data_IF_909614314525
#
_entry.id   IF_909614314525
#
_cell.length_a   1.000
_cell.length_b   1.000
_cell.length_c   1.000
_cell.angle_alpha   90.00
_cell.angle_beta   90.00
_cell.angle_gamma   90.00
#
_symmetry.space_group_name_H-M   'P 1'
#
loop_
_entity.id
_entity.type
_entity.pdbx_description
1 polymer ?
#
# COMPACT_ATOMS: atom_id res chain seq x y z
N UNK A 1 -19.55 6.91 -14.23
CA UNK A 1 -19.72 7.68 -13.13
C UNK A 1 -18.36 6.34 -12.72
N UNK A 2 -17.17 5.73 -12.53
CA UNK A 2 -16.66 5.13 -11.97
C UNK A 2 -16.90 4.73 -10.42
N UNK A 3 -16.93 5.60 -9.41
CA UNK A 3 -17.00 5.41 -7.71
C UNK A 3 -18.21 6.35 -7.73
N UNK A 4 -19.84 5.19 -7.41
CA UNK A 4 -20.62 5.26 -7.04
C UNK A 4 -20.80 5.41 -5.20
N UNK A 5 -20.36 5.36 -4.61
CA UNK A 5 -19.97 5.53 -3.13
C UNK A 5 -21.13 7.35 -2.79
N UNK A 6 -21.63 7.15 -1.80
CA UNK A 6 -22.44 8.34 -1.47
C UNK A 6 -22.04 9.49 -1.29
N UNK A 7 -20.61 9.10 -0.43
CA UNK A 7 -19.87 9.95 0.12
C UNK A 7 -18.29 9.91 -0.29
N UNK A 8 -18.14 10.78 -1.10
CA UNK A 8 -16.51 11.12 -1.82
C UNK A 8 -16.08 12.21 -1.10
N UNK A 9 -14.80 12.46 -0.72
CA UNK A 9 -14.21 13.52 -0.15
C UNK A 9 -13.03 13.67 0.03
N UNK A 10 -11.91 14.26 -0.15
CA UNK A 10 -10.39 14.13 0.38
C UNK A 10 -10.26 14.96 1.65
N UNK A 11 -9.46 14.66 2.24
CA UNK A 11 -8.42 15.66 3.55
C UNK A 11 -8.35 16.71 3.18
N UNK A 12 -9.20 17.99 3.72
CA UNK A 12 -9.16 19.23 3.29
C UNK A 12 -7.09 19.18 3.45
N UNK A 13 -6.50 19.45 4.26
CA UNK A 13 -5.39 19.58 4.48
C UNK A 13 -3.97 18.65 3.81
N UNK A 14 -4.98 17.56 2.98
CA UNK A 14 -4.39 16.25 2.71
C UNK A 14 -3.66 15.21 3.34
N UNK A 15 -3.72 13.66 3.14
CA UNK A 15 -3.66 12.47 3.97
C UNK A 15 -2.20 12.80 4.92
N UNK A 16 -1.61 13.40 4.77
CA UNK A 16 0.01 13.27 5.54
C UNK A 16 -0.95 14.01 6.74
N UNK A 17 -1.11 15.07 6.80
CA UNK A 17 -1.73 15.50 8.05
C UNK A 17 -2.92 15.04 8.64
N UNK A 18 -3.57 14.29 7.87
CA UNK A 18 -4.80 13.01 8.75
C UNK A 18 -3.83 11.97 9.39
N UNK A 19 -2.89 11.37 8.64
CA UNK A 19 -2.12 10.54 9.85
C UNK A 19 -1.83 10.72 10.60
N UNK A 20 -0.85 12.00 10.31
CA UNK A 20 -0.43 12.56 11.56
C UNK A 20 -0.68 12.69 12.71
N UNK A 21 -1.98 12.93 12.89
CA UNK A 21 -3.40 13.30 13.66
C UNK A 21 -3.30 12.37 14.10
N UNK A 22 -3.79 11.05 13.32
CA UNK A 22 -4.19 9.55 13.78
C UNK A 22 -3.07 8.84 14.64
N UNK A 23 -1.86 9.75 14.55
CA UNK A 23 -0.62 8.60 14.96
C UNK A 23 -0.25 9.66 16.36
N UNK A 24 -0.69 10.76 16.45
CA UNK A 24 -0.51 11.77 17.76
C UNK A 24 -0.87 10.81 18.94
N UNK A 25 -0.41 9.60 19.55
CA UNK A 25 -1.24 9.80 20.29
C UNK A 25 -0.46 8.93 21.36
N UNK A 26 -0.06 8.94 23.04
CA UNK A 26 0.90 8.68 23.72
C UNK A 26 1.65 7.34 24.13
N UNK A 27 0.34 6.18 23.43
CA UNK A 27 0.77 5.05 22.87
C UNK A 27 1.19 4.47 21.27
N UNK A 28 0.93 5.42 21.23
CA UNK A 28 2.06 5.24 19.49
C UNK A 28 3.49 5.72 19.71
N UNK A 29 3.98 4.94 18.90
CA UNK A 29 5.53 5.00 18.56
C UNK A 29 5.92 5.24 17.13
N UNK A 30 6.00 6.55 16.42
CA UNK A 30 6.32 6.50 14.71
C UNK A 30 8.14 6.21 14.82
N UNK A 31 8.08 4.65 13.95
CA UNK A 31 9.88 4.78 13.50
C UNK A 31 9.57 5.33 12.04
N UNK A 32 10.51 6.34 11.57
CA UNK A 32 10.46 6.21 10.07
C UNK A 32 11.78 5.07 9.43
N UNK A 33 11.78 5.65 7.93
CA UNK A 33 12.96 5.66 7.21
C UNK A 33 13.84 3.89 8.00
N UNK A 34 12.79 2.77 8.71
CA UNK A 34 13.16 1.54 8.93
C UNK A 34 11.96 0.44 8.46
N UNK A 35 13.29 -0.27 7.31
CA UNK A 35 12.24 -1.53 7.14
C UNK A 35 12.10 -2.33 7.93
N UNK A 36 11.16 -3.14 8.17
CA UNK A 36 10.80 -4.22 9.25
C UNK A 36 11.20 -5.02 9.28
N UNK A 37 11.72 -5.33 7.71
CA UNK A 37 13.11 -6.98 7.79
C UNK A 37 14.08 -6.63 8.28
N UNK A 38 14.95 -5.58 8.94
CA UNK A 38 16.30 -4.72 9.23
C UNK A 38 15.68 -4.90 10.93
N UNK A 39 14.05 -5.29 11.42
CA UNK A 39 14.27 -5.40 13.14
C UNK A 39 13.51 -5.97 13.12
N UNK A 40 12.78 -7.10 12.77
CA UNK A 40 12.20 -8.00 12.83
C UNK A 40 12.96 -9.38 12.34
N UNK A 41 12.85 -10.26 12.84
CA UNK A 41 13.19 -11.66 12.69
C UNK A 41 11.98 -13.01 13.12
N UNK A 42 11.99 -13.84 12.10
CA UNK A 42 11.30 -15.00 12.47
C UNK A 42 11.60 -16.05 12.36
N UNK A 43 12.09 -17.01 13.42
CA UNK A 43 12.54 -18.10 13.50
C UNK A 43 11.53 -19.35 13.75
N UNK A 44 10.95 -19.90 12.60
CA UNK A 44 10.58 -20.62 12.02
C UNK A 44 10.95 -21.90 13.08
N UNK A 45 12.22 -22.29 13.34
CA UNK A 45 12.32 -23.44 14.21
C UNK A 45 12.07 -23.88 15.79
N UNK A 46 12.03 -22.12 16.14
CA UNK A 46 11.21 -22.14 17.26
C UNK A 46 10.05 -21.33 17.64
N UNK A 47 9.42 -21.51 16.39
CA UNK A 47 8.05 -20.34 16.36
C UNK A 47 8.37 -19.11 16.81
N UNK A 48 8.92 -18.94 17.13
CA UNK A 48 9.81 -17.20 17.83
C UNK A 48 9.65 -16.02 17.04
N UNK A 49 9.03 -14.98 17.14
CA UNK A 49 9.60 -13.08 16.74
C UNK A 49 10.53 -12.98 17.56
N UNK A 50 11.37 -11.96 16.91
CA UNK A 50 12.75 -11.02 17.50
C UNK A 50 12.22 -9.99 16.87
N UNK A 51 12.31 -8.74 17.80
CA UNK A 51 12.46 -7.46 17.24
C UNK A 51 13.69 -6.47 18.27
N UNK A 52 14.40 -6.09 17.46
CA UNK A 52 15.55 -5.40 17.50
C UNK A 52 16.38 -6.35 18.36
N UNK A 53 16.77 -7.90 17.75
CA UNK A 53 17.43 -8.18 18.50
C UNK A 53 16.83 -8.71 20.03
N UNK A 54 15.66 -8.20 20.38
CA UNK A 54 15.23 -9.06 21.46
C UNK A 54 14.04 -9.98 21.43
N UNK A 55 13.64 -10.71 22.28
CA UNK A 55 12.45 -12.12 22.02
C UNK A 55 11.62 -11.14 21.96
N UNK A 56 9.98 -11.00 21.26
CA UNK A 56 9.10 -10.38 20.79
C UNK A 56 7.82 -11.39 21.33
N UNK A 57 6.97 -11.46 22.23
CA UNK A 57 5.48 -12.09 21.94
C UNK A 57 4.59 -10.81 21.71
N UNK A 58 4.55 -9.93 21.36
CA UNK A 58 3.62 -8.71 20.84
C UNK A 58 3.01 -9.38 19.29
N UNK A 59 2.02 -8.73 18.98
CA UNK A 59 0.96 -8.72 17.66
C UNK A 59 2.21 -8.43 16.55
N UNK A 60 1.76 -8.33 15.59
CA UNK A 60 2.48 -7.53 14.44
C UNK A 60 1.44 -7.95 13.28
N UNK A 61 1.08 -6.84 12.82
CA UNK A 61 0.06 -6.26 11.75
C UNK A 61 1.11 -6.30 10.24
N UNK A 62 1.70 -6.99 9.74
CA UNK A 62 2.35 -6.36 8.61
C UNK A 62 1.28 -6.05 7.34
N UNK A 63 1.66 -4.81 6.76
CA UNK A 63 0.97 -4.64 5.77
C UNK A 63 2.03 -4.26 4.34
N UNK A 64 3.32 -4.85 4.31
CA UNK A 64 4.57 -4.56 3.30
C UNK A 64 4.11 -6.10 2.49
N UNK A 65 4.66 -6.58 1.23
CA UNK A 65 4.80 -7.62 0.43
C UNK A 65 5.04 -8.38 1.23
N UNK A 66 4.13 -9.69 0.95
CA UNK A 66 4.48 -10.98 2.29
C UNK A 66 5.80 -11.59 1.76
N UNK A 67 5.79 -11.87 0.68
CA UNK A 67 6.97 -12.29 -0.33
C UNK A 67 8.74 -12.00 0.26
N UNK A 68 8.92 -10.37 0.66
CA UNK A 68 9.35 -9.76 1.19
C UNK A 68 9.53 -10.33 2.82
N UNK A 69 8.33 -10.03 3.43
CA UNK A 69 8.53 -10.72 4.63
C UNK A 69 9.22 -11.89 4.75
N UNK A 70 9.23 -12.62 4.01
CA UNK A 70 9.61 -14.21 4.02
C UNK A 70 10.96 -13.95 3.28
N UNK A 71 11.69 -13.17 2.62
CA UNK A 71 12.97 -13.69 1.99
C UNK A 71 12.77 -14.20 0.79
N UNK A 72 11.77 -13.83 0.14
CA UNK A 72 11.36 -14.47 -1.33
C UNK A 72 11.76 -16.30 -1.30
N UNK A 73 11.59 -16.65 -0.28
CA UNK A 73 11.87 -18.21 -0.16
C UNK A 73 11.60 -19.11 -1.26
N UNK A 74 10.69 -18.53 -1.64
CA UNK A 74 9.69 -19.43 -2.70
C UNK A 74 9.76 -18.80 -4.09
N UNK A 75 10.93 -17.55 -4.64
CA UNK A 75 10.62 -16.30 -5.40
C UNK A 75 9.35 -15.11 -5.29
N UNK A 76 9.73 -14.43 -5.88
CA UNK A 76 8.83 -13.24 -5.51
C UNK A 76 7.90 -13.32 -6.59
N UNK A 77 6.59 -12.65 -5.75
CA UNK A 77 4.76 -12.30 -6.07
C UNK A 77 4.89 -11.77 -7.28
N UNK A 78 4.69 -11.75 -8.18
CA UNK A 78 4.49 -10.97 -9.17
C UNK A 78 3.08 -9.84 -8.95
N UNK A 79 3.57 -8.80 -9.34
CA UNK A 79 3.00 -7.47 -8.92
C UNK A 79 2.97 -6.36 -10.55
N UNK A 80 2.09 -5.76 -10.74
CA UNK A 80 2.34 -4.30 -11.17
C UNK A 80 2.76 -3.65 -10.43
N UNK A 81 3.87 -2.81 -11.76
CA UNK A 81 4.17 -1.07 -10.95
C UNK A 81 4.18 -0.33 -11.62
N UNK A 82 4.06 0.96 -11.06
CA UNK A 82 3.67 2.13 -12.06
C UNK A 82 5.04 3.29 -12.11
N UNK A 83 5.29 3.75 -13.10
CA UNK A 83 6.26 4.86 -13.13
C UNK A 83 5.74 6.40 -13.50
N UNK A 84 5.74 7.19 -12.23
CA UNK A 84 5.21 8.23 -12.49
C UNK A 84 6.35 9.44 -13.05
N UNK A 85 5.76 10.08 -13.46
CA UNK A 85 6.28 11.43 -14.41
C UNK A 85 5.16 13.03 -13.93
N UNK A 86 6.14 13.70 -12.91
CA UNK A 86 5.62 14.57 -12.31
C UNK A 86 6.11 15.87 -13.36
N UNK A 87 4.59 16.70 -13.61
CA UNK A 87 4.78 17.87 -14.68
C UNK A 87 4.38 19.02 -13.69
N UNK A 88 4.80 20.25 -14.69
CA UNK A 88 4.22 21.82 -13.99
C UNK A 88 3.87 22.29 -15.67
N UNK A 89 2.88 22.95 -15.10
CA UNK A 89 2.42 24.13 -16.18
C UNK A 89 2.26 25.37 -15.95
N UNK A 90 2.35 26.64 -16.67
CA UNK A 90 1.88 27.69 -16.09
C UNK A 90 0.64 28.20 -16.91
N UNK A 91 -0.10 27.32 -16.47
CA UNK A 91 -1.58 27.44 -17.00
C UNK A 91 -2.33 27.49 -15.77
N UNK A 92 -3.94 27.60 -15.64
CA UNK A 92 -4.36 27.55 -14.33
C UNK A 92 -5.05 26.11 -14.55
N UNK A 93 -4.95 25.05 -15.57
CA UNK A 93 -5.41 23.51 -15.92
C UNK A 93 -5.03 23.25 -16.97
N UNK A 94 -4.61 22.01 -17.12
CA UNK A 94 -3.79 21.02 -17.94
C UNK A 94 -5.12 20.28 -18.96
N UNK A 95 -6.12 20.17 -18.42
CA UNK A 95 -7.31 19.21 -18.47
C UNK A 95 -8.72 19.39 -17.85
N UNK A 96 -9.87 18.96 -17.85
CA UNK A 96 -11.17 19.48 -17.68
C UNK A 96 -11.61 18.72 -16.40
N UNK A 97 -10.77 17.76 -15.71
CA UNK A 97 -11.21 16.89 -15.15
C UNK A 97 -9.95 16.51 -13.45
N UNK A 98 -10.16 16.62 -12.22
CA UNK A 98 -9.08 15.63 -11.35
C UNK A 98 -8.32 14.60 -12.22
N UNK A 99 -9.06 13.68 -12.66
CA UNK A 99 -8.54 12.43 -13.25
C UNK A 99 -9.31 12.18 -14.83
N UNK A 100 -8.17 11.76 -15.42
CA UNK A 100 -8.75 11.56 -16.80
C UNK A 100 -7.55 9.91 -17.48
N UNK A 101 -8.50 9.30 -17.41
CA UNK A 101 -8.14 8.19 -17.85
C UNK A 101 -7.77 7.87 -19.34
N UNK A 102 -6.70 7.44 -19.95
CA UNK A 102 -6.44 7.09 -21.17
C UNK A 102 -6.13 5.64 -21.91
N UNK A 103 -6.90 5.28 -23.04
CA UNK A 103 -7.13 3.76 -22.78
C UNK A 103 -6.90 3.38 -24.71
N UNK A 104 -5.98 4.55 -25.61
CA UNK A 104 -5.85 4.44 -26.43
C UNK A 104 -4.59 5.52 -27.04
N UNK A 105 -3.57 4.94 -28.07
CA UNK A 105 -2.60 5.96 -28.39
C UNK A 105 -1.44 6.87 -27.59
N UNK A 106 -1.53 6.36 -26.06
CA UNK A 106 -0.71 7.25 -25.37
C UNK A 106 0.01 5.80 -24.49
N UNK A 107 1.42 6.03 -24.09
CA UNK A 107 1.98 5.18 -23.54
C UNK A 107 1.56 5.60 -21.80
N UNK A 108 1.04 6.20 -21.68
CA UNK A 108 0.88 6.57 -20.20
C UNK A 108 -0.81 6.05 -19.87
N UNK A 109 -1.50 5.65 -18.77
CA UNK A 109 -2.98 5.15 -18.78
C UNK A 109 -4.02 6.16 -17.92
N UNK A 110 -3.30 7.33 -17.36
CA UNK A 110 -3.72 8.22 -16.57
C UNK A 110 -2.91 9.78 -16.37
N UNK A 111 -4.18 10.79 -16.19
CA UNK A 111 -3.40 12.19 -16.11
C UNK A 111 -4.15 12.56 -14.66
N UNK A 112 -3.36 12.54 -14.01
CA UNK A 112 -4.10 13.22 -11.96
C UNK A 112 -3.69 14.45 -12.14
N UNK A 113 -4.59 15.34 -12.34
CA UNK A 113 -4.17 17.08 -11.94
C UNK A 113 -4.55 17.10 -10.25
N UNK A 114 -4.01 17.92 -9.36
CA UNK A 114 -3.89 17.83 -8.24
C UNK A 114 -4.72 19.36 -7.61
N UNK A 115 -4.74 20.10 -8.50
CA UNK A 115 -5.76 21.50 -8.01
C UNK A 115 -7.20 20.96 -7.58
N UNK A 116 -7.65 20.30 -8.87
CA UNK A 116 -8.84 19.37 -8.50
C UNK A 116 -9.65 19.01 -7.39
N UNK A 117 -8.26 18.51 -6.88
CA UNK A 117 -8.59 17.46 -5.80
C UNK A 117 -8.47 17.97 -4.02
N UNK A 118 -7.38 19.01 -4.13
CA UNK A 118 -6.48 19.92 -3.41
C UNK A 118 -7.56 21.27 -2.60
N UNK A 119 -8.54 21.48 -3.88
CA UNK A 119 -9.48 22.88 -3.73
C UNK A 119 -8.14 24.04 -4.35
N UNK A 120 -6.94 23.96 -4.56
CA UNK A 120 -6.27 25.01 -4.19
C UNK A 120 -6.42 25.69 -5.74
N UNK A 121 -6.23 27.27 -5.11
CA UNK A 121 -6.69 28.01 -6.04
C UNK A 121 -4.83 28.93 -6.53
N UNK A 122 -4.60 28.79 -7.80
CA UNK A 122 -3.22 28.85 -8.63
C UNK A 122 -3.43 29.37 -9.97
N UNK A 123 -2.54 30.06 -10.37
CA UNK A 123 -2.16 30.56 -11.74
C UNK A 123 -1.59 29.40 -12.66
N UNK A 124 -0.60 28.62 -12.32
CA UNK A 124 -0.15 27.25 -12.69
C UNK A 124 -0.28 25.92 -11.82
N UNK A 125 -0.24 24.81 -12.51
CA UNK A 125 -0.74 23.91 -12.08
C UNK A 125 0.34 22.50 -11.97
N UNK A 126 0.33 21.54 -11.13
CA UNK A 126 1.20 20.60 -11.32
C UNK A 126 0.08 19.13 -11.27
N UNK A 127 0.71 18.16 -12.28
CA UNK A 127 0.07 17.17 -12.38
C UNK A 127 0.99 15.92 -12.58
N UNK A 128 0.20 14.32 -12.74
CA UNK A 128 1.19 13.55 -12.96
C UNK A 128 0.88 12.73 -14.14
N UNK A 129 1.52 11.74 -14.76
CA UNK A 129 1.03 10.90 -16.05
C UNK A 129 1.60 9.64 -14.88
N UNK A 130 0.34 8.40 -14.77
CA UNK A 130 0.85 7.35 -14.56
C UNK A 130 1.42 6.59 -15.93
N UNK A 131 2.14 5.89 -15.72
CA UNK A 131 2.85 4.90 -16.79
C UNK A 131 3.14 3.27 -16.08
N UNK A 132 2.05 2.29 -16.76
CA UNK A 132 1.90 1.01 -16.75
C UNK A 132 3.22 0.26 -16.65
N UNK A 133 4.26 -0.37 -15.45
CA UNK A 133 4.82 -0.82 -15.91
C UNK A 133 4.64 -2.79 -15.17
N UNK A 134 4.89 -3.62 -15.79
CA UNK A 134 5.12 -4.96 -15.06
C UNK A 134 6.72 -4.42 -14.01
N UNK A 135 6.46 -5.27 -12.52
CA UNK A 135 7.61 -5.24 -11.63
C UNK A 135 8.41 -6.52 -12.23
N UNK A 136 9.57 -6.26 -12.69
CA UNK A 136 10.18 -6.87 -12.73
C UNK A 136 12.03 -6.91 -12.21
N UNK A 137 12.40 -6.24 -11.31
CA UNK A 137 13.25 -5.70 -10.14
C UNK A 137 12.31 -5.94 -8.61
N UNK A 138 13.29 -6.21 -7.95
CA UNK A 138 12.83 -5.68 -6.44
C UNK A 138 12.93 -4.41 -6.32
N UNK A 139 13.52 -3.48 -6.79
CA UNK A 139 13.49 -2.00 -5.94
C UNK A 139 12.50 -1.21 -6.93
N UNK A 140 11.92 -1.71 -7.99
CA UNK A 140 9.91 -1.33 -8.12
C UNK A 140 9.08 -1.62 -7.07
N UNK A 141 8.35 -0.54 -7.14
CA UNK A 141 7.43 -0.35 -6.32
C UNK A 141 6.37 -1.97 -6.44
N UNK A 142 6.31 -2.57 -5.46
CA UNK A 142 4.36 -3.10 -5.94
C UNK A 142 3.51 -2.27 -5.75
N UNK A 143 2.42 -2.71 -6.74
CA UNK A 143 1.22 -1.98 -6.61
C UNK A 143 0.49 -2.36 -6.32
N UNK A 144 0.05 -3.70 -7.13
CA UNK A 144 -1.16 -4.05 -6.46
C UNK A 144 -0.83 -5.81 -7.15
N UNK A 145 -1.52 -6.40 -6.84
CA UNK A 145 -1.17 -8.01 -7.20
C UNK A 145 -1.54 -8.64 -8.83
N UNK A 146 -1.03 -9.29 -9.44
CA UNK A 146 -1.43 -10.24 -10.36
C UNK A 146 -2.34 -11.43 -10.33
N UNK A 147 -3.46 -11.00 -9.76
CA UNK A 147 -4.17 -12.12 -9.64
C UNK A 147 -4.66 -13.57 -10.95
N UNK A 148 -4.17 -14.43 -10.46
CA UNK A 148 -4.45 -15.53 -11.22
C UNK A 148 -3.93 -17.20 -10.41
N UNK A 149 -4.12 -18.11 -10.99
CA UNK A 149 -4.11 -19.50 -10.12
C UNK A 149 -3.05 -19.71 -9.75
N UNK A 150 -2.06 -19.60 -10.72
CA UNK A 150 -0.60 -20.05 -10.08
C UNK A 150 0.16 -18.84 -9.19
N UNK A 151 -0.19 -17.42 -9.31
CA UNK A 151 0.19 -16.86 -7.97
C UNK A 151 -0.43 -16.96 -6.66
N UNK A 152 -1.65 -16.57 -6.95
CA UNK A 152 -2.16 -17.19 -5.67
C UNK A 152 -2.27 -18.76 -5.01
N UNK A 153 -1.70 -19.83 -5.73
CA UNK A 153 -0.93 -20.68 -5.36
C UNK A 153 0.55 -20.51 -4.58
N UNK A 154 1.29 -19.68 -5.44
CA UNK A 154 2.21 -18.98 -4.91
C UNK A 154 1.95 -18.30 -3.15
N UNK A 155 1.27 -17.25 -3.43
CA UNK A 155 0.87 -16.54 -2.13
C UNK A 155 0.67 -17.64 -1.05
N UNK A 156 -0.35 -18.45 -1.24
CA UNK A 156 -0.64 -19.46 -0.11
C UNK A 156 0.18 -20.08 0.45
N UNK A 157 1.93 -20.55 -0.42
CA UNK A 157 2.77 -21.02 0.19
C UNK A 157 3.37 -20.07 1.68
N UNK A 158 3.00 -18.90 1.25
CA UNK A 158 3.73 -17.73 2.11
C UNK A 158 2.90 -17.47 3.14
N UNK A 159 1.59 -17.62 2.94
CA UNK A 159 0.68 -17.67 3.79
C UNK A 159 0.64 -18.57 5.01
N UNK A 160 0.86 -19.74 4.16
CA UNK A 160 0.94 -21.04 5.36
C UNK A 160 2.27 -20.80 6.43
N UNK A 161 3.54 -20.69 5.32
CA UNK A 161 4.88 -20.30 6.06
C UNK A 161 4.50 -19.30 7.23
N UNK A 162 3.74 -18.23 6.86
CA UNK A 162 3.79 -17.05 8.18
C UNK A 162 2.35 -18.09 9.01
N UNK A 163 1.59 -18.85 9.16
CA UNK A 163 0.25 -19.14 9.78
C UNK A 163 1.33 -20.13 10.97
N UNK A 164 2.76 -20.22 11.03
CA UNK A 164 3.25 -21.32 12.08
C UNK A 164 3.87 -20.09 13.08
N UNK A 165 3.34 -19.16 12.81
CA UNK A 165 3.91 -17.64 14.20
C UNK A 165 2.10 -16.71 14.32
N UNK A 166 1.22 -17.25 15.07
CA UNK A 166 -0.33 -17.41 15.54
C UNK A 166 -0.51 -15.76 15.81
N UNK A 167 0.75 -15.03 16.32
CA UNK A 167 0.97 -13.27 16.88
C UNK A 167 0.98 -12.64 15.32
N UNK A 168 1.26 -13.31 14.22
CA UNK A 168 1.48 -12.55 12.97
C UNK A 168 -0.26 -12.17 12.04
N UNK A 169 0.03 -11.34 11.68
CA UNK A 169 -1.40 -11.33 10.79
C UNK A 169 -1.33 -10.27 9.95
N UNK A 170 -1.32 -10.54 8.75
CA UNK A 170 -1.72 -9.88 7.48
C UNK A 170 -2.69 -8.64 7.18
N UNK A 171 -2.08 -7.81 6.98
CA UNK A 171 -3.27 -7.03 6.31
C UNK A 171 -3.02 -6.01 5.24
N UNK A 172 -3.90 -5.42 4.49
CA UNK A 172 -3.99 -4.99 3.33
C UNK A 172 -3.75 -5.78 1.99
N UNK A 173 -3.25 -4.73 0.78
CA UNK A 173 -3.00 -5.03 -0.40
C UNK A 173 -2.29 -6.61 -0.79
N UNK A 174 -0.56 -5.58 -0.40
CA UNK A 174 0.21 -6.45 -0.43
C UNK A 174 0.62 -7.30 0.74
N UNK A 175 0.50 -7.39 1.63
CA UNK A 175 0.60 -8.38 2.80
C UNK A 175 -0.38 -9.73 2.62
N UNK A 176 -1.93 -9.37 1.98
CA UNK A 176 -2.67 -10.39 1.39
C UNK A 176 -2.98 -10.49 0.26
N UNK A 177 -2.18 -10.49 -0.52
CA UNK A 177 -2.07 -10.73 -2.11
C UNK A 177 -2.94 -10.14 -2.62
N UNK A 178 -3.91 -9.25 -2.30
CA UNK A 178 -5.69 -9.05 -3.02
C UNK A 178 -5.91 -7.08 -3.41
N UNK A 179 -6.67 -6.78 -3.96
CA UNK A 179 -6.74 -5.92 -4.82
C UNK A 179 -7.67 -5.10 -3.58
N UNK A 180 -7.84 -4.06 -3.24
CA UNK A 180 -8.06 -3.36 -2.16
C UNK A 180 -8.60 -2.00 -2.73
N UNK A 181 -9.58 -1.38 -2.61
CA UNK A 181 -9.88 0.04 -2.51
C UNK A 181 -9.56 0.79 -0.78
N UNK A 182 -9.37 1.85 -1.10
CA UNK A 182 -8.94 2.10 0.76
C UNK A 182 -10.36 1.91 1.79
N UNK A 183 -11.32 2.36 1.34
CA UNK A 183 -12.72 2.27 2.08
C UNK A 183 -12.22 0.42 2.64
N UNK A 184 -12.31 -0.30 2.01
CA UNK A 184 -12.24 -1.61 1.99
C UNK A 184 -11.08 -2.10 2.87
N UNK A 185 -10.22 -1.77 2.44
CA UNK A 185 -8.87 -2.02 3.64
C UNK A 185 -9.11 -1.45 4.86
N UNK A 186 -9.79 -0.11 4.87
CA UNK A 186 -9.84 0.52 6.66
C UNK A 186 -11.28 -0.61 7.13
N UNK A 187 -11.75 -1.07 6.32
CA UNK A 187 -12.94 -1.93 7.13
C UNK A 187 -12.03 -2.93 7.37
N UNK A 188 -11.46 -3.78 6.65
CA UNK A 188 -10.54 -4.99 7.13
C UNK A 188 -9.78 -4.56 7.98
N UNK A 189 -8.93 -3.11 8.68
CA UNK A 189 -8.51 -3.36 9.44
C UNK A 189 -9.15 -2.78 11.18
N UNK A 190 -9.95 -2.61 10.59
CA UNK A 190 -11.14 -1.86 11.96
C UNK A 190 -11.81 -3.06 12.23
N UNK A 191 -12.28 -4.43 11.87
CA UNK A 191 -12.06 -5.74 11.71
C UNK A 191 -11.41 -6.43 12.56
N UNK A 192 -10.04 -6.75 12.05
CA UNK A 192 -9.28 -7.00 12.79
C UNK A 192 -8.59 -6.09 14.30
N UNK A 193 -8.73 -5.32 14.32
CA UNK A 193 -9.02 -4.27 15.57
C UNK A 193 -9.82 -4.56 16.68
N UNK A 194 -11.41 -4.89 16.15
CA UNK A 194 -12.30 -5.54 17.13
C UNK A 194 -11.99 -7.00 17.65
N UNK A 195 -11.50 -8.02 16.50
CA UNK A 195 -10.66 -9.02 17.07
C UNK A 195 -9.76 -9.63 18.26
N UNK A 196 -8.86 -7.86 18.12
CA UNK A 196 -8.13 -7.92 18.76
C UNK A 196 -7.93 -7.52 19.59
N UNK A 197 -9.06 -7.37 20.33
CA UNK A 197 -10.27 -6.19 21.16
C UNK A 197 -10.44 -7.30 22.19
N UNK A 198 -11.11 -7.82 21.78
CA UNK A 198 -12.10 -9.07 22.43
C UNK A 198 -11.17 -9.76 23.33
#
# INVERSE_FOLDING_TARGET
RYFQDRWQGMPSEGYTALFARMLDHPHITLTLDTDARSVLRFDGSQHKIWYRDQPFDGRVIFTGAVDELADHVYGPLPYRSLRFEHLHADQEHVQPYAVVNYTVSVPFTRITEFKYLSGQQASSTSYVREYPLPRTTLDQEPYYPIANAENEALYARYAERLACFPQVYLLGRLAQYRYYNMDAVVKEALRLAEELTR
#
